data_IF_587237839963
#
_entry.id   IF_587237839963
#
_cell.length_a   1.000
_cell.length_b   1.000
_cell.length_c   1.000
_cell.angle_alpha   90.00
_cell.angle_beta   90.00
_cell.angle_gamma   90.00
#
_symmetry.space_group_name_H-M   'P 1'
#
loop_
_entity.id
_entity.type
_entity.pdbx_description
1 polymer ?
#
# COMPACT_ATOMS: atom_id res chain seq x y z
N UNK A 1 -6.14 -27.87 24.18
CA UNK A 1 -5.60 -26.59 24.74
C UNK A 1 -4.99 -25.79 23.77
N UNK A 2 -4.01 -25.86 22.72
CA UNK A 2 -3.47 -25.04 21.71
C UNK A 2 -4.27 -24.72 20.97
N UNK A 3 -5.37 -25.24 20.34
CA UNK A 3 -6.52 -24.84 18.96
C UNK A 3 -7.43 -23.50 19.42
N UNK A 4 -7.86 -24.15 20.85
CA UNK A 4 -8.83 -22.90 21.80
C UNK A 4 -8.06 -21.82 21.80
N UNK A 5 -6.79 -21.83 22.19
CA UNK A 5 -5.90 -20.59 21.91
C UNK A 5 -5.65 -19.51 20.98
N UNK A 6 -5.69 -20.72 19.67
CA UNK A 6 -5.48 -20.06 18.29
C UNK A 6 -6.73 -19.22 17.97
N UNK A 7 -7.55 -19.82 18.23
CA UNK A 7 -9.41 -19.36 17.75
C UNK A 7 -9.35 -18.06 18.65
N UNK A 8 -9.13 -18.04 20.17
CA UNK A 8 -9.02 -16.94 21.02
C UNK A 8 -8.21 -15.98 20.13
N UNK A 9 -7.16 -15.84 20.28
CA UNK A 9 -6.01 -14.89 19.27
C UNK A 9 -6.73 -14.14 18.14
N UNK A 10 -7.61 -14.88 17.33
CA UNK A 10 -7.69 -14.40 16.02
C UNK A 10 -9.01 -13.23 15.93
N UNK A 11 -9.85 -14.00 17.07
CA UNK A 11 -10.95 -12.99 17.18
C UNK A 11 -10.29 -11.84 17.72
N UNK A 12 -9.39 -10.95 18.36
CA UNK A 12 -8.94 -10.09 18.96
C UNK A 12 -7.67 -9.27 18.05
N UNK A 13 -8.30 -9.75 16.46
CA UNK A 13 -7.55 -8.75 15.30
C UNK A 13 -8.42 -7.66 15.41
N UNK A 14 -8.39 -6.56 15.15
CA UNK A 14 -9.31 -5.58 15.16
C UNK A 14 -8.63 -4.15 14.03
N UNK A 15 -9.46 -4.54 13.04
CA UNK A 15 -8.94 -3.75 11.78
C UNK A 15 -8.84 -2.87 12.12
N UNK A 16 -7.31 -2.36 11.92
CA UNK A 16 -6.65 -1.20 12.11
C UNK A 16 -7.73 -0.07 10.36
N UNK A 17 -8.91 0.30 10.84
CA UNK A 17 -9.36 1.35 9.87
C UNK A 17 -8.71 2.79 9.57
N UNK A 18 -8.39 2.89 8.28
CA UNK A 18 -7.59 4.34 8.21
C UNK A 18 -8.95 5.31 7.91
N UNK A 19 -9.52 5.65 8.75
CA UNK A 19 -10.38 6.89 8.94
C UNK A 19 -9.80 7.97 8.79
N UNK A 20 -10.13 8.09 7.38
CA UNK A 20 -9.79 9.64 6.79
C UNK A 20 -10.56 11.07 6.89
N UNK A 21 -10.23 12.01 7.17
CA UNK A 21 -11.25 12.73 7.04
C UNK A 21 -10.50 14.40 5.92
N UNK A 22 -11.71 14.88 5.78
CA UNK A 22 -11.70 15.88 4.72
C UNK A 22 -12.45 17.45 5.53
N UNK A 23 -11.51 17.92 5.60
CA UNK A 23 -11.53 19.59 5.97
C UNK A 23 -12.04 21.06 4.87
N UNK A 24 -12.98 21.25 5.25
CA UNK A 24 -13.09 22.53 4.56
C UNK A 24 -12.87 23.75 6.09
N UNK A 25 -12.15 24.69 5.52
CA UNK A 25 -11.96 26.14 6.75
C UNK A 25 -13.07 27.00 6.34
N UNK A 26 -12.63 28.21 6.83
CA UNK A 26 -13.38 29.16 6.31
C UNK A 26 -13.22 29.99 5.24
N UNK A 27 -12.13 29.73 4.49
CA UNK A 27 -11.55 30.46 3.68
C UNK A 27 -12.14 29.93 2.13
N UNK A 28 -12.23 28.54 2.79
CA UNK A 28 -13.07 27.11 1.22
C UNK A 28 -11.54 26.39 1.22
N UNK A 29 -10.59 26.58 1.70
CA UNK A 29 -9.60 25.57 1.31
C UNK A 29 -9.54 23.70 2.05
N UNK A 30 -9.76 23.09 1.53
CA UNK A 30 -9.46 21.94 1.50
C UNK A 30 -8.14 21.00 1.81
N UNK A 31 -8.25 20.32 3.13
CA UNK A 31 -7.35 19.67 3.97
C UNK A 31 -8.38 18.59 4.16
N UNK A 32 -7.23 17.30 3.92
CA UNK A 32 -7.12 16.45 4.16
C UNK A 32 -6.23 15.42 5.32
N UNK A 33 -7.11 14.73 6.23
CA UNK A 33 -5.96 14.67 7.59
C UNK A 33 -6.43 13.27 7.87
N UNK A 34 -5.54 12.24 8.60
CA UNK A 34 -6.24 10.92 9.13
C UNK A 34 -5.77 11.20 10.80
N UNK A 35 -5.25 12.26 11.09
CA UNK A 35 -5.14 12.73 12.66
C UNK A 35 -6.47 13.09 13.07
N UNK A 36 -6.22 11.79 14.20
CA UNK A 36 -8.10 12.65 14.91
C UNK A 36 -8.57 13.49 15.90
N UNK A 37 -7.44 14.13 16.50
CA UNK A 37 -7.69 15.61 16.98
C UNK A 37 -7.60 16.51 16.25
N UNK A 38 -7.86 16.52 14.78
CA UNK A 38 -7.94 17.77 13.87
C UNK A 38 -9.64 17.56 13.32
N UNK A 39 -10.09 16.38 13.47
CA UNK A 39 -11.42 16.60 12.95
C UNK A 39 -12.54 17.04 13.20
N UNK A 40 -12.85 18.03 13.71
CA UNK A 40 -13.57 18.63 14.48
C UNK A 40 -13.97 19.97 13.45
N UNK A 41 -15.13 19.69 13.08
CA UNK A 41 -15.94 20.02 11.52
C UNK A 41 -15.91 19.67 10.40
N UNK A 42 -15.18 18.94 10.61
CA UNK A 42 -14.42 17.59 9.12
C UNK A 42 -15.73 16.55 8.80
N UNK A 43 -15.92 16.46 7.65
CA UNK A 43 -16.50 15.15 7.18
C UNK A 43 -15.79 14.27 6.90
N UNK A 44 -16.10 12.66 7.49
CA UNK A 44 -15.50 11.48 7.67
C UNK A 44 -15.39 11.75 5.64
N UNK A 45 -14.13 11.02 5.37
CA UNK A 45 -14.44 10.16 3.62
C UNK A 45 -14.58 8.94 3.84
N UNK A 46 -15.75 8.40 3.30
CA UNK A 46 -15.87 6.74 2.92
C UNK A 46 -15.36 6.42 1.95
N UNK A 47 -14.37 6.19 1.98
CA UNK A 47 -13.57 5.33 1.26
C UNK A 47 -13.57 3.57 0.52
N UNK A 48 -13.95 3.38 -0.29
CA UNK A 48 -14.58 2.49 -1.49
C UNK A 48 -12.72 1.79 -0.96
N UNK A 49 -13.22 0.01 -0.97
CA UNK A 49 -11.64 -0.64 -0.84
C UNK A 49 -11.53 -0.15 -1.97
N UNK A 50 -10.00 -0.44 -1.69
CA UNK A 50 -9.31 -0.46 -3.09
C UNK A 50 -9.41 -1.45 -3.76
N UNK A 51 -9.11 -0.75 -5.18
CA UNK A 51 -8.85 -2.06 -6.17
C UNK A 51 -7.66 -2.36 -6.34
N UNK A 52 -7.83 -3.97 -5.48
CA UNK A 52 -6.92 -4.76 -5.14
C UNK A 52 -6.43 -5.43 -6.74
N UNK A 53 -5.63 -5.15 -6.77
CA UNK A 53 -4.74 -6.74 -8.13
C UNK A 53 -4.15 -7.89 -7.44
N UNK A 54 -4.52 -9.00 -7.12
CA UNK A 54 -3.99 -10.08 -6.74
C UNK A 54 -2.35 -10.29 -7.38
N UNK A 55 -1.33 -10.23 -6.77
CA UNK A 55 -0.02 -10.32 -6.97
C UNK A 55 -0.14 -11.80 -8.22
N UNK A 56 0.77 -11.95 -8.77
CA UNK A 56 0.72 -12.84 -10.24
C UNK A 56 1.71 -14.23 -8.81
N UNK A 57 1.19 -14.90 -9.91
CA UNK A 57 1.82 -16.47 -8.46
C UNK A 57 3.71 -15.99 -8.93
N UNK A 58 4.31 -16.42 -7.83
CA UNK A 58 5.94 -16.53 -8.41
C UNK A 58 5.98 -17.30 -9.52
N UNK A 59 6.34 -16.41 -10.59
CA UNK A 59 6.73 -17.57 -11.71
C UNK A 59 7.74 -18.06 -11.21
N UNK A 60 8.34 -19.14 -12.06
CA UNK A 60 9.69 -20.02 -11.85
C UNK A 60 10.64 -19.30 -12.65
N UNK A 61 11.27 -18.75 -12.08
CA UNK A 61 12.40 -17.62 -12.58
C UNK A 61 12.80 -18.10 -13.99
N UNK A 62 12.62 -18.58 -14.73
CA UNK A 62 13.03 -18.92 -16.36
C UNK A 62 13.59 -17.22 -16.76
N UNK A 63 14.80 -17.31 -16.93
CA UNK A 63 15.21 -16.24 -17.52
C UNK A 63 15.49 -16.42 -18.82
N UNK A 64 13.74 -16.48 -19.32
CA UNK A 64 13.37 -15.62 -20.46
C UNK A 64 13.89 -14.38 -20.80
N UNK A 65 14.83 -14.13 -21.69
CA UNK A 65 15.40 -12.65 -21.84
C UNK A 65 13.96 -12.40 -23.10
N UNK A 66 13.30 -10.89 -22.43
CA UNK A 66 12.61 -10.41 -23.18
C UNK A 66 13.22 -10.00 -24.33
N UNK A 67 12.27 -10.03 -25.58
CA UNK A 67 12.87 -9.73 -26.47
C UNK A 67 13.31 -7.83 -26.66
N UNK A 68 14.56 -7.59 -26.23
CA UNK A 68 14.37 -6.13 -26.13
C UNK A 68 14.84 -5.58 -27.62
N UNK A 69 14.49 -4.61 -28.21
CA UNK A 69 14.83 -3.70 -28.93
C UNK A 69 16.88 -3.79 -29.41
N UNK A 70 17.21 -4.06 -30.29
CA UNK A 70 18.38 -4.50 -30.28
C UNK A 70 19.78 -2.66 -29.96
N UNK A 71 18.76 -1.70 -30.06
CA UNK A 71 19.06 -0.53 -29.89
C UNK A 71 18.98 -0.03 -28.68
N UNK A 72 18.35 -0.43 -27.79
CA UNK A 72 17.77 0.01 -26.45
C UNK A 72 18.46 -0.20 -25.54
N UNK A 73 19.28 1.60 -25.05
CA UNK A 73 20.42 1.60 -23.71
C UNK A 73 19.49 -0.03 -22.70
N UNK A 74 20.88 -0.62 -22.21
CA UNK A 74 20.31 -1.51 -20.94
C UNK A 74 21.77 -1.16 -20.01
N UNK A 75 21.04 -1.19 -18.74
CA UNK A 75 21.90 -0.99 -17.58
C UNK A 75 22.26 -2.36 -16.57
N UNK A 76 23.15 -2.77 -16.56
CA UNK A 76 23.73 -3.89 -15.91
C UNK A 76 22.88 -4.18 -14.88
N UNK A 77 22.71 -5.31 -14.15
CA UNK A 77 21.94 -5.93 -12.93
C UNK A 77 22.98 -5.29 -11.58
N UNK A 78 24.26 -5.22 -12.14
CA UNK A 78 24.84 -4.69 -10.66
C UNK A 78 24.70 -3.07 -10.44
N UNK A 79 24.93 -2.58 -11.76
CA UNK A 79 24.53 -0.71 -11.35
C UNK A 79 23.06 -0.64 -11.10
N UNK A 80 22.06 -1.66 -11.26
CA UNK A 80 20.55 -1.72 -11.25
C UNK A 80 20.56 -2.37 -9.35
N UNK A 81 20.98 -3.15 -8.81
CA UNK A 81 21.11 -3.41 -7.64
C UNK A 81 22.04 -2.57 -6.71
N UNK A 82 23.15 -1.46 -7.02
CA UNK A 82 23.67 -0.43 -6.35
C UNK A 82 22.63 1.07 -6.13
N UNK A 83 21.75 0.87 -7.27
CA UNK A 83 20.60 2.02 -6.91
C UNK A 83 19.79 1.49 -5.97
N UNK A 84 19.56 0.53 -6.09
CA UNK A 84 18.06 -0.12 -5.30
C UNK A 84 17.96 -0.39 -4.06
N UNK A 85 19.31 -0.31 -3.62
CA UNK A 85 19.39 -1.04 -2.32
C UNK A 85 19.36 0.52 -1.16
N UNK A 86 18.99 1.18 -1.57
CA UNK A 86 19.10 2.62 -0.81
C UNK A 86 17.44 2.62 -0.74
N UNK A 87 17.39 1.98 0.29
CA UNK A 87 15.87 2.42 1.56
C UNK A 87 15.83 1.62 2.38
#
# INVERSE_FOLDING_TARGET
MKIWLAMVLACLTTAAGAEMWKCVDADGNTRYTNVRSDVKGCKALNLDPPNTVPAPAPAQRAQQAQPKPANFPSVDGETQRQRDAGR
#
